data_IF_783091543259
#
_entry.id   IF_783091543259
#
_cell.length_a   1.000
_cell.length_b   1.000
_cell.length_c   1.000
_cell.angle_alpha   90.00
_cell.angle_beta   90.00
_cell.angle_gamma   90.00
#
_symmetry.space_group_name_H-M   'P 1'
#
loop_
_entity.id
_entity.type
_entity.pdbx_description
1 polymer ?
#
# COMPACT_ATOMS: atom_id res chain seq x y z
N UNK A 1 40.63 2.74 -13.92
CA UNK A 1 41.21 1.39 -14.00
C UNK A 1 40.35 0.50 -13.39
N UNK A 2 39.92 -0.72 -13.52
CA UNK A 2 39.26 -2.11 -12.81
C UNK A 2 39.80 -2.60 -11.83
N UNK A 3 39.36 -2.15 -10.51
CA UNK A 3 39.83 -2.54 -9.17
C UNK A 3 39.80 -4.02 -9.12
N UNK A 4 40.90 -4.79 -9.38
CA UNK A 4 40.90 -6.24 -9.10
C UNK A 4 40.43 -6.93 -7.70
N UNK A 5 40.25 -5.96 -6.60
CA UNK A 5 40.02 -6.02 -5.67
C UNK A 5 38.53 -6.72 -5.40
N UNK A 6 38.25 -8.30 -5.34
CA UNK A 6 37.01 -9.19 -5.20
C UNK A 6 36.03 -8.66 -4.17
N UNK A 7 36.90 -8.10 -2.52
CA UNK A 7 36.46 -7.30 -1.58
C UNK A 7 35.43 -6.14 -2.12
N UNK A 8 36.19 -5.02 -2.62
CA UNK A 8 35.53 -3.84 -2.93
C UNK A 8 34.36 -3.84 -3.61
N UNK A 9 35.06 -4.66 -4.78
CA UNK A 9 33.65 -4.96 -5.78
C UNK A 9 32.49 -5.21 -5.15
N UNK A 10 32.67 -6.42 -4.36
CA UNK A 10 31.57 -6.95 -3.30
C UNK A 10 31.06 -5.92 -2.27
N UNK A 11 31.42 -4.94 -1.36
CA UNK A 11 30.93 -3.97 -0.87
C UNK A 11 30.46 -2.90 -1.40
N UNK A 12 31.07 -2.93 -2.61
CA UNK A 12 30.27 -1.58 -3.72
C UNK A 12 29.12 -2.35 -4.10
N UNK A 13 28.48 -3.21 -4.41
CA UNK A 13 27.73 -3.94 -4.61
C UNK A 13 26.74 -4.30 -3.78
N UNK A 14 26.85 -4.47 -2.24
CA UNK A 14 26.21 -4.73 -1.31
C UNK A 14 25.70 -3.67 -0.94
N UNK A 15 26.95 -1.98 -0.81
CA UNK A 15 26.41 -0.69 -0.68
C UNK A 15 25.48 -0.60 -1.62
N UNK A 16 25.22 -0.73 -2.56
CA UNK A 16 24.82 0.02 -3.81
C UNK A 16 22.92 -1.04 -3.83
N UNK A 17 23.50 -2.05 -3.26
CA UNK A 17 21.56 -2.52 -2.93
C UNK A 17 21.14 -2.50 -1.88
N UNK A 18 21.99 -1.97 -0.82
CA UNK A 18 21.55 -1.47 0.28
C UNK A 18 21.08 0.24 0.07
N UNK A 19 20.99 0.92 -1.41
CA UNK A 19 20.57 1.76 -1.41
C UNK A 19 21.73 2.94 -1.49
N UNK A 20 23.06 2.72 -1.71
CA UNK A 20 24.08 3.58 -1.13
C UNK A 20 24.33 3.86 0.05
N UNK A 21 24.15 2.97 1.06
CA UNK A 21 24.71 3.64 2.54
C UNK A 21 23.90 2.44 3.16
N UNK A 22 24.90 2.16 4.57
CA UNK A 22 24.19 0.90 4.90
C UNK A 22 24.84 0.50 6.55
N UNK A 23 24.78 0.41 7.18
CA UNK A 23 25.12 -0.51 8.60
C UNK A 23 26.50 -1.03 8.21
N UNK A 24 27.39 -1.13 8.95
CA UNK A 24 28.56 -2.58 8.34
C UNK A 24 27.76 -3.65 9.07
N UNK A 25 26.90 -3.92 9.99
CA UNK A 25 26.04 -5.44 9.87
C UNK A 25 25.08 -5.54 8.88
N UNK A 26 24.89 -4.79 8.20
CA UNK A 26 23.47 -4.68 7.09
C UNK A 26 24.44 -5.18 5.75
N UNK A 27 25.88 -4.35 5.84
CA UNK A 27 26.73 -4.93 4.47
C UNK A 27 27.48 -6.41 5.25
N UNK A 28 27.57 -6.57 5.99
CA UNK A 28 27.87 -8.25 6.63
C UNK A 28 26.88 -9.23 5.86
N UNK A 29 25.63 -8.86 6.18
CA UNK A 29 24.51 -10.07 5.78
C UNK A 29 24.55 -10.13 5.13
N UNK A 30 24.82 -8.60 3.82
CA UNK A 30 24.50 -8.75 2.51
C UNK A 30 25.57 -9.48 1.51
N UNK A 31 26.67 -9.08 2.08
CA UNK A 31 27.78 -10.17 1.62
C UNK A 31 27.75 -11.59 1.57
N UNK A 32 27.06 -11.72 3.13
CA UNK A 32 26.86 -13.22 3.36
C UNK A 32 26.00 -14.07 2.47
N UNK A 33 24.68 -12.90 2.15
CA UNK A 33 23.68 -13.80 1.56
C UNK A 33 24.25 -13.61 0.02
N UNK A 34 24.62 -12.60 -0.85
CA UNK A 34 24.92 -12.51 -2.43
C UNK A 34 25.56 -13.75 -2.27
N UNK A 35 26.30 -14.59 -1.68
CA UNK A 35 27.17 -15.84 -1.83
C UNK A 35 28.27 -15.74 -3.10
N UNK A 36 28.76 -14.43 -2.99
CA UNK A 36 30.06 -14.06 -4.43
C UNK A 36 31.21 -14.29 -4.28
N UNK A 37 31.19 -14.28 -2.43
CA UNK A 37 32.98 -14.82 -1.97
C UNK A 37 32.51 -15.84 -1.44
N UNK A 38 33.71 -16.93 -1.47
CA UNK A 38 33.48 -18.00 -1.06
C UNK A 38 34.24 -17.58 0.54
N UNK A 39 32.99 -17.45 1.98
CA UNK A 39 33.57 -17.16 2.77
C UNK A 39 33.93 -17.78 3.99
N UNK A 40 34.47 -19.16 3.41
CA UNK A 40 34.90 -20.35 4.06
C UNK A 40 36.15 -20.74 4.17
N UNK A 41 37.01 -19.76 3.19
CA UNK A 41 38.61 -19.18 3.14
C UNK A 41 39.03 -18.60 4.19
N UNK A 42 37.92 -18.13 4.84
CA UNK A 42 38.62 -16.44 5.38
C UNK A 42 38.25 -16.56 7.07
N UNK A 43 39.02 -16.92 7.84
CA UNK A 43 38.88 -16.94 9.29
C UNK A 43 38.19 -15.64 9.95
N UNK A 44 38.43 -14.11 9.70
CA UNK A 44 37.81 -13.41 10.05
C UNK A 44 37.61 -12.43 8.92
N UNK A 45 36.75 -12.88 7.91
CA UNK A 45 36.18 -11.96 6.66
C UNK A 45 35.57 -10.65 6.76
N UNK A 46 34.78 -10.37 7.91
CA UNK A 46 34.14 -9.34 8.58
C UNK A 46 35.42 -8.26 8.98
N UNK A 47 36.43 -8.79 9.63
CA UNK A 47 37.93 -7.58 9.77
C UNK A 47 38.15 -7.41 8.26
N UNK A 48 38.26 -8.07 7.51
CA UNK A 48 38.76 -7.81 6.02
C UNK A 48 37.92 -6.99 5.18
N UNK A 49 37.08 -6.87 5.20
CA UNK A 49 35.65 -6.27 4.71
C UNK A 49 36.25 -4.70 5.46
N UNK A 50 35.86 -4.44 6.69
CA UNK A 50 36.24 -3.24 7.52
C UNK A 50 37.53 -2.44 6.74
N UNK A 51 38.00 -3.50 6.76
CA UNK A 51 40.00 -2.81 6.34
C UNK A 51 39.48 -2.26 4.79
N UNK A 52 39.09 -2.77 4.09
CA UNK A 52 38.94 -2.17 2.89
C UNK A 52 38.08 -1.02 2.81
N UNK A 53 36.76 -1.05 3.50
CA UNK A 53 36.46 0.31 3.62
C UNK A 53 37.28 1.29 4.08
N UNK A 54 37.90 1.49 5.01
CA UNK A 54 38.68 2.52 5.71
C UNK A 54 39.84 2.45 4.47
N UNK A 55 40.36 1.98 4.09
CA UNK A 55 41.70 1.99 3.19
C UNK A 55 40.96 2.53 2.00
N UNK A 56 39.65 3.10 1.77
CA UNK A 56 38.79 3.49 0.60
C UNK A 56 37.74 4.64 1.11
N UNK A 57 38.27 5.32 2.00
CA UNK A 57 37.73 6.37 3.07
C UNK A 57 38.43 7.35 2.89
N UNK A 58 38.56 8.32 2.61
CA UNK A 58 39.05 9.48 3.28
C UNK A 58 38.99 10.14 4.49
N UNK A 59 37.55 9.68 5.12
CA UNK A 59 37.29 9.34 6.73
C UNK A 59 37.88 8.86 7.45
N UNK A 60 38.70 7.90 6.79
CA UNK A 60 39.52 7.09 7.78
C UNK A 60 41.44 7.43 8.11
N UNK A 61 41.73 7.37 9.20
CA UNK A 61 43.33 7.88 9.14
C UNK A 61 44.10 7.03 8.48
N UNK A 62 43.94 5.57 7.81
CA UNK A 62 44.35 5.08 7.06
C UNK A 62 44.68 5.21 5.68
N UNK A 63 43.93 6.22 5.38
CA UNK A 63 43.83 6.70 3.86
C UNK A 63 44.93 7.52 3.02
N UNK A 64 45.56 6.64 2.10
CA UNK A 64 46.52 6.99 1.61
C UNK A 64 46.63 7.28 0.28
N UNK A 65 45.36 7.96 -0.59
CA UNK A 65 45.22 7.69 -2.10
C UNK A 65 44.95 9.46 -2.07
N UNK A 66 44.12 10.21 -3.26
CA UNK A 66 44.08 11.61 -2.90
C UNK A 66 42.72 11.49 -2.30
N UNK A 67 41.78 12.64 -1.77
CA UNK A 67 40.65 13.12 -0.94
C UNK A 67 39.72 13.28 -2.51
N UNK A 68 39.09 12.76 -2.56
CA UNK A 68 37.90 12.69 -3.99
C UNK A 68 38.23 12.01 -4.68
N UNK A 69 39.61 11.28 -5.00
CA UNK A 69 40.11 11.09 -6.01
C UNK A 69 39.45 9.15 -6.27
N UNK A 70 39.34 9.01 -7.76
CA UNK A 70 39.08 7.50 -8.09
C UNK A 70 38.91 6.50 -6.76
N UNK A 71 39.95 6.31 -5.65
CA UNK A 71 39.98 5.76 -4.86
C UNK A 71 39.31 5.75 -3.46
N UNK A 72 38.49 6.86 -3.06
CA UNK A 72 37.96 7.91 -1.96
C UNK A 72 36.76 6.82 -2.60
N UNK A 73 36.01 5.91 -2.01
CA UNK A 73 35.25 5.35 -2.66
C UNK A 73 33.51 5.26 -1.57
N UNK A 74 34.52 5.15 -0.53
CA UNK A 74 33.36 5.27 0.97
C UNK A 74 33.51 5.99 1.53
N UNK A 75 32.56 7.05 2.12
CA UNK A 75 31.95 7.86 3.91
C UNK A 75 31.87 7.57 4.74
N UNK A 76 31.91 7.51 5.99
CA UNK A 76 31.27 7.85 7.66
C UNK A 76 30.11 8.64 7.40
N UNK A 77 28.67 8.20 7.78
CA UNK A 77 27.38 9.47 7.91
C UNK A 77 27.63 9.94 9.09
N UNK A 78 28.03 9.44 9.87
CA UNK A 78 27.61 9.69 11.57
C UNK A 78 29.24 9.77 12.28
N UNK A 79 30.32 9.95 11.21
CA UNK A 79 31.55 10.37 11.65
C UNK A 79 32.16 8.90 12.51
N UNK A 80 33.41 8.61 12.65
CA UNK A 80 34.49 7.77 12.99
C UNK A 80 33.98 7.11 13.99
N UNK A 81 33.46 5.79 14.04
CA UNK A 81 33.08 4.70 15.04
C UNK A 81 32.03 4.44 15.00
N UNK A 82 31.32 5.29 14.34
CA UNK A 82 29.50 4.76 14.11
C UNK A 82 29.01 3.44 13.56
N UNK A 83 29.96 3.47 12.51
CA UNK A 83 29.82 1.85 11.63
C UNK A 83 28.95 2.07 10.72
N UNK A 84 28.37 3.08 10.55
CA UNK A 84 27.65 3.65 9.28
C UNK A 84 28.56 4.16 7.99
N UNK A 85 28.36 3.70 6.58
CA UNK A 85 29.20 3.71 5.66
C UNK A 85 28.10 3.98 4.41
N UNK A 86 28.65 4.83 3.95
CA UNK A 86 28.00 4.94 2.14
C UNK A 86 28.61 5.42 1.49
N UNK A 87 28.29 5.15 -0.31
CA UNK A 87 29.60 5.22 -1.31
C UNK A 87 29.61 7.09 -2.37
N UNK A 88 30.62 7.22 -2.13
CA UNK A 88 30.88 8.78 -2.92
C UNK A 88 30.43 9.00 -4.20
N UNK A 89 30.36 8.22 -5.05
CA UNK A 89 30.35 8.17 -6.45
C UNK A 89 29.41 7.28 -7.13
N UNK A 90 28.22 6.91 -6.42
CA UNK A 90 26.95 6.30 -6.66
C UNK A 90 26.59 6.68 -7.73
N UNK A 91 26.67 5.94 -8.57
CA UNK A 91 25.99 6.53 -10.16
C UNK A 91 24.73 5.75 -10.40
N UNK A 92 23.84 6.20 -10.56
CA UNK A 92 22.20 5.25 -10.67
C UNK A 92 22.27 4.43 -12.00
N UNK A 93 22.64 3.93 -12.59
CA UNK A 93 22.57 2.84 -14.02
C UNK A 93 20.93 2.72 -14.02
N UNK A 94 20.67 3.56 -14.71
CA UNK A 94 19.07 3.89 -15.13
C UNK A 94 19.03 3.15 -16.84
N UNK A 95 18.93 1.78 -16.68
CA UNK A 95 18.49 1.33 -18.44
C UNK A 95 18.03 2.48 -19.16
N UNK A 96 18.38 2.62 -20.26
CA UNK A 96 18.49 4.46 -20.91
C UNK A 96 16.83 4.00 -21.13
N UNK A 97 16.07 5.01 -21.50
CA UNK A 97 15.69 5.83 -22.99
C UNK A 97 15.72 7.38 -23.07
N UNK A 98 16.19 7.67 -23.23
CA UNK A 98 16.52 9.26 -23.92
C UNK A 98 15.50 10.16 -22.97
N UNK A 99 16.56 11.90 -22.74
CA UNK A 99 16.48 12.78 -22.96
C UNK A 99 15.58 13.45 -22.17
N UNK A 100 15.76 14.15 -21.58
CA UNK A 100 15.60 15.98 -21.26
C UNK A 100 16.10 15.85 -19.74
N UNK A 101 16.97 17.12 -19.71
CA UNK A 101 17.53 17.10 -18.28
C UNK A 101 16.76 18.10 -17.57
N UNK A 102 15.56 17.47 -16.76
CA UNK A 102 15.51 18.16 -15.46
C UNK A 102 15.58 17.88 -14.16
N UNK A 103 16.02 18.24 -13.27
CA UNK A 103 16.56 18.09 -11.85
C UNK A 103 15.62 17.44 -11.22
N UNK A 104 16.38 15.99 -11.10
CA UNK A 104 15.52 14.41 -9.91
C UNK A 104 15.58 15.30 -8.76
N UNK A 105 14.55 16.00 -8.04
CA UNK A 105 13.87 15.60 -6.88
C UNK A 105 13.90 14.24 -6.15
N UNK A 106 14.39 14.65 -5.11
CA UNK A 106 13.79 13.58 -4.06
C UNK A 106 12.19 13.23 -4.41
N UNK A 107 12.13 12.09 -5.14
CA UNK A 107 10.77 11.46 -5.40
C UNK A 107 10.09 11.02 -3.95
N UNK A 108 8.97 11.80 -3.69
CA UNK A 108 8.70 11.80 -2.29
C UNK A 108 7.65 10.66 -2.10
N UNK A 109 7.91 10.11 -0.81
CA UNK A 109 6.95 8.82 -0.75
C UNK A 109 5.08 9.28 -0.95
N UNK A 110 4.68 8.18 -1.49
CA UNK A 110 3.29 8.77 -2.02
C UNK A 110 2.77 9.11 -0.89
N UNK A 111 1.51 9.80 -0.79
CA UNK A 111 0.57 9.90 -0.22
C UNK A 111 -0.39 8.96 0.80
N UNK A 112 -0.06 8.65 2.28
CA UNK A 112 -1.71 7.76 2.56
C UNK A 112 -2.42 7.64 2.21
N UNK A 113 -3.04 6.44 2.00
CA UNK A 113 -4.73 6.03 0.97
C UNK A 113 -5.29 5.75 2.37
N UNK A 114 -6.53 5.94 2.01
CA UNK A 114 -7.40 5.24 2.90
C UNK A 114 -6.99 3.78 3.59
N UNK A 115 -7.13 3.00 3.01
CA UNK A 115 -7.32 1.66 3.28
C UNK A 115 -5.69 1.50 3.88
N UNK A 116 -4.74 2.33 4.17
CA UNK A 116 -3.51 2.31 4.52
C UNK A 116 -3.64 3.05 6.63
N UNK A 117 -4.63 4.06 6.10
CA UNK A 117 -4.73 4.68 7.42
C UNK A 117 -6.20 4.24 8.50
N UNK A 118 -6.54 2.73 7.87
CA UNK A 118 -7.79 2.17 8.53
C UNK A 118 -7.02 1.51 8.96
N UNK A 119 -5.95 0.49 7.98
CA UNK A 119 -5.40 -0.49 9.27
C UNK A 119 -4.35 -0.04 10.11
N UNK A 120 -3.89 1.28 9.97
CA UNK A 120 -3.32 2.34 10.85
C UNK A 120 -3.84 1.95 12.13
N UNK A 121 -4.96 3.17 11.84
CA UNK A 121 -5.66 3.48 13.11
C UNK A 121 -6.53 2.27 13.82
N UNK A 122 -6.96 0.78 13.33
CA UNK A 122 -6.77 -0.79 13.58
C UNK A 122 -6.04 -0.84 14.89
N UNK A 123 -4.60 -1.08 14.48
CA UNK A 123 -3.87 -1.40 15.17
C UNK A 123 -3.52 -0.31 15.95
N UNK A 124 -3.85 1.11 16.30
CA UNK A 124 -3.73 1.90 16.90
C UNK A 124 -5.00 1.77 18.23
N UNK A 125 -5.89 1.44 17.83
CA UNK A 125 -7.30 1.25 19.13
C UNK A 125 -7.09 -0.35 19.41
N UNK A 126 -6.78 -1.70 19.19
CA UNK A 126 -6.05 -2.26 19.57
C UNK A 126 -5.04 -2.80 20.17
N UNK A 127 -4.22 -1.60 21.00
CA UNK A 127 -3.07 -1.56 21.61
C UNK A 127 -2.70 -0.51 22.24
N UNK A 128 -2.41 -0.71 23.66
CA UNK A 128 -2.30 0.68 24.62
C UNK A 128 -1.40 1.98 23.73
N UNK A 129 -1.69 3.35 23.11
CA UNK A 129 -0.51 4.22 22.98
C UNK A 129 0.39 4.44 23.42
N UNK A 130 0.53 4.11 24.67
CA UNK A 130 1.88 4.58 25.79
C UNK A 130 2.67 3.60 25.56
N UNK A 131 2.41 2.20 24.79
CA UNK A 131 2.81 0.87 24.76
C UNK A 131 3.75 0.95 23.67
N UNK A 132 3.16 1.37 22.92
CA UNK A 132 3.78 1.17 21.04
C UNK A 132 4.66 2.35 20.35
N UNK A 133 5.93 1.41 20.02
CA UNK A 133 6.63 2.76 19.15
C UNK A 133 6.80 1.97 17.93
N UNK A 134 8.40 2.18 17.39
CA UNK A 134 9.02 2.12 16.01
C UNK A 134 8.80 0.79 15.96
N UNK A 135 9.71 -0.50 17.13
CA UNK A 135 9.73 -1.10 17.35
C UNK A 135 9.09 -2.36 17.47
N UNK A 136 7.94 -2.08 17.82
CA UNK A 136 6.51 -2.77 18.35
C UNK A 136 6.11 -3.23 17.24
N UNK A 137 6.50 -5.06 18.02
CA UNK A 137 5.84 -6.05 16.49
C UNK A 137 4.50 -5.82 16.19
N UNK A 138 3.76 -5.37 16.58
CA UNK A 138 2.47 -5.05 15.35
C UNK A 138 2.63 -4.19 14.61
N UNK A 139 3.23 -2.96 15.10
CA UNK A 139 4.06 -2.02 14.11
C UNK A 139 4.69 -2.51 12.96
N UNK A 140 5.88 -3.56 12.62
CA UNK A 140 6.53 -4.06 11.94
C UNK A 140 5.80 -4.77 11.28
N UNK A 141 4.68 -5.62 11.69
CA UNK A 141 3.72 -6.61 11.03
C UNK A 141 2.92 -5.46 10.16
N UNK A 142 2.58 -4.47 10.73
CA UNK A 142 1.51 -3.54 9.73
C UNK A 142 2.19 -2.73 8.77
N UNK A 143 3.63 -2.69 8.72
CA UNK A 143 4.60 -1.85 7.96
C UNK A 143 4.71 -2.92 6.52
N UNK A 144 4.98 -4.36 7.02
CA UNK A 144 5.06 -5.77 6.00
C UNK A 144 3.63 -5.71 5.20
N UNK A 145 2.67 -5.32 5.64
CA UNK A 145 1.36 -5.75 5.11
C UNK A 145 1.00 -4.55 3.95
N UNK A 146 1.74 -3.34 4.90
CA UNK A 146 1.30 -1.90 4.12
C UNK A 146 2.06 -2.15 2.63
N UNK A 147 3.40 -2.56 3.00
CA UNK A 147 4.58 -2.67 1.42
C UNK A 147 3.58 -3.72 0.35
N UNK A 148 2.75 -4.66 1.24
CA UNK A 148 2.77 -5.79 0.07
C UNK A 148 0.96 -5.72 -0.59
N UNK A 149 0.38 -4.29 -0.31
CA UNK A 149 -0.85 -3.62 -0.89
C UNK A 149 -0.70 -3.44 -1.95
N UNK A 150 -1.54 -3.79 -3.30
CA UNK A 150 -1.21 -3.42 -4.35
C UNK A 150 -2.29 -2.06 -4.95
N UNK A 151 -1.96 -0.98 -3.88
CA UNK A 151 -2.70 0.29 -3.96
C UNK A 151 -1.83 1.10 -4.76
N UNK A 152 -0.55 1.15 -4.93
CA UNK A 152 0.64 2.27 -5.33
C UNK A 152 1.44 1.54 -6.51
N UNK A 153 1.68 1.89 -7.65
CA UNK A 153 1.73 0.94 -8.98
C UNK A 153 2.94 1.32 -9.01
N UNK A 154 3.80 2.10 -8.68
CA UNK A 154 5.50 2.40 -9.07
C UNK A 154 6.25 2.38 -7.97
N UNK A 155 6.99 1.87 -7.18
CA UNK A 155 8.57 1.86 -6.71
C UNK A 155 8.60 3.65 -5.92
N UNK A 156 7.84 3.55 -4.50
CA UNK A 156 8.87 4.60 -3.74
C UNK A 156 9.86 3.64 -2.86
N UNK A 157 10.87 4.51 -2.50
CA UNK A 157 12.19 4.03 -2.02
C UNK A 157 11.69 3.07 -1.01
N UNK A 158 12.03 2.04 -1.45
CA UNK A 158 12.05 0.12 -0.39
C UNK A 158 11.79 0.30 1.00
N UNK A 159 13.52 1.49 1.24
CA UNK A 159 13.88 2.21 2.06
C UNK A 159 12.80 2.49 3.40
N UNK A 160 12.01 3.14 2.50
CA UNK A 160 11.42 4.62 3.19
C UNK A 160 9.70 4.29 3.44
N UNK A 161 9.47 3.35 2.25
CA UNK A 161 8.15 3.27 1.94
C UNK A 161 7.14 2.72 2.85
N UNK A 162 6.35 3.07 3.53
CA UNK A 162 5.67 2.75 4.62
C UNK A 162 6.09 1.65 6.09
N UNK A 163 7.58 2.09 6.19
CA UNK A 163 8.86 1.53 6.94
C UNK A 163 8.07 1.57 8.88
N UNK A 164 8.65 0.86 9.39
CA UNK A 164 7.75 0.99 10.88
C UNK A 164 7.75 2.52 11.75
N UNK A 165 9.13 3.21 11.43
CA UNK A 165 9.23 4.63 11.67
C UNK A 165 7.73 5.63 11.46
N UNK A 166 7.51 5.48 10.15
CA UNK A 166 6.11 6.17 9.70
C UNK A 166 5.72 5.49 9.45
N UNK A 167 4.91 3.93 9.96
CA UNK A 167 3.83 3.62 10.59
C UNK A 167 3.36 4.31 11.87
N UNK A 168 4.22 4.59 12.61
CA UNK A 168 4.45 4.82 13.76
C UNK A 168 4.19 6.29 14.18
N UNK A 169 4.62 7.01 13.30
CA UNK A 169 4.49 8.70 13.24
C UNK A 169 2.78 8.77 12.78
N UNK A 170 2.80 7.68 12.08
CA UNK A 170 0.64 7.10 11.88
C UNK A 170 -0.18 7.70 13.52
N UNK A 171 0.39 6.39 13.80
CA UNK A 171 -0.36 6.17 15.39
C UNK A 171 -0.24 7.78 16.42
N UNK A 172 1.53 7.94 15.82
CA UNK A 172 0.91 10.01 16.84
C UNK A 172 0.97 11.08 16.07
N UNK A 173 0.03 10.86 15.37
CA UNK A 173 -0.63 11.45 14.34
C UNK A 173 -2.13 11.47 14.98
N UNK A 174 -2.77 9.78 14.73
CA UNK A 174 -3.75 9.53 16.11
C UNK A 174 -3.94 10.55 17.53
N UNK A 175 -3.19 10.34 17.96
CA UNK A 175 -2.81 10.44 19.67
C UNK A 175 -3.00 11.94 19.12
N UNK A 176 -3.10 12.76 18.19
CA UNK A 176 -3.29 14.18 18.31
C UNK A 176 -5.26 14.34 18.50
N UNK A 177 -5.59 13.62 18.37
CA UNK A 177 -7.33 13.34 17.89
C UNK A 177 -7.83 12.61 18.97
N UNK A 178 -7.01 11.93 19.84
CA UNK A 178 -7.54 11.02 20.84
C UNK A 178 -8.13 12.01 21.90
N UNK A 179 -9.40 11.92 23.12
CA UNK A 179 -9.67 12.71 24.01
C UNK A 179 -9.30 11.93 25.18
N UNK A 180 -9.02 10.82 24.86
CA UNK A 180 -8.77 9.67 26.17
C UNK A 180 -7.27 9.79 26.28
N UNK A 181 -5.95 10.44 25.54
CA UNK A 181 -5.16 10.86 25.84
C UNK A 181 -5.10 12.25 25.92
N UNK A 182 -4.35 11.65 27.38
CA UNK A 182 -3.33 12.85 28.40
C UNK A 182 -2.12 13.50 27.76
N UNK A 183 -1.57 13.15 26.72
CA UNK A 183 0.22 13.41 26.16
C UNK A 183 0.05 14.35 25.10
N UNK A 184 1.24 14.57 24.98
CA UNK A 184 0.92 15.48 23.51
C UNK A 184 1.10 14.78 22.40
N UNK A 185 -0.21 14.46 21.77
CA UNK A 185 0.16 14.66 19.76
C UNK A 185 0.90 15.05 19.15
N UNK A 186 0.99 15.16 17.79
CA UNK A 186 1.85 15.60 16.44
C UNK A 186 1.11 16.83 16.34
N UNK A 187 1.79 18.17 16.24
CA UNK A 187 0.22 19.66 16.24
C UNK A 187 -0.14 19.45 14.47
N UNK A 188 0.79 18.69 13.74
CA UNK A 188 0.30 18.69 12.40
C UNK A 188 -0.35 17.27 11.69
N UNK A 189 -1.62 17.20 10.99
CA UNK A 189 -1.47 16.04 10.02
C UNK A 189 -2.24 16.05 8.86
N UNK A 190 -2.85 15.31 8.03
CA UNK A 190 -3.72 15.41 7.02
C UNK A 190 -5.12 15.29 7.50
N UNK A 191 -6.04 16.15 6.57
CA UNK A 191 -7.39 15.92 6.51
C UNK A 191 -8.01 14.79 6.32
N UNK A 192 -7.38 13.83 5.76
CA UNK A 192 -8.25 12.46 5.78
C UNK A 192 -7.81 11.20 6.85
N UNK A 193 -6.81 12.07 7.90
CA UNK A 193 -6.64 11.10 9.50
C UNK A 193 -7.58 11.66 9.63
N UNK A 194 -8.01 12.94 10.11
CA UNK A 194 -9.48 13.30 10.50
C UNK A 194 -10.82 12.34 9.97
N UNK A 195 -10.55 12.44 9.02
CA UNK A 195 -11.83 11.82 7.76
C UNK A 195 -12.01 10.27 8.35
N UNK A 196 -10.83 9.76 8.57
CA UNK A 196 -11.00 8.32 9.22
C UNK A 196 -11.31 8.05 10.30
N UNK A 197 -10.61 8.77 11.47
CA UNK A 197 -10.65 9.07 12.62
C UNK A 197 -12.32 9.55 13.41
N UNK A 198 -12.92 10.34 12.78
CA UNK A 198 -14.16 10.81 12.97
C UNK A 198 -14.84 9.55 12.35
N UNK A 199 -15.03 9.09 11.64
CA UNK A 199 -15.84 8.23 11.04
C UNK A 199 -16.00 6.73 12.03
N UNK A 200 -14.79 6.73 12.69
CA UNK A 200 -14.35 5.32 13.55
C UNK A 200 -14.15 5.21 15.00
N UNK A 201 -13.78 6.28 15.38
CA UNK A 201 -13.39 6.51 16.81
C UNK A 201 -15.06 5.95 17.82
N UNK A 202 -16.07 6.07 17.35
CA UNK A 202 -17.40 5.84 18.12
C UNK A 202 -17.25 4.00 17.47
N UNK A 203 -17.28 3.58 16.71
CA UNK A 203 -17.20 2.33 16.12
C UNK A 203 -16.13 1.67 15.40
N UNK A 204 -15.27 1.34 16.79
CA UNK A 204 -13.83 0.51 16.33
C UNK A 204 -14.09 -0.74 16.57
N UNK A 205 -15.54 -1.60 16.39
CA UNK A 205 -15.80 -2.79 15.74
C UNK A 205 -15.98 -3.00 14.57
N UNK A 206 -17.06 -1.57 13.33
CA UNK A 206 -17.13 -1.11 12.44
C UNK A 206 -15.48 -1.06 11.82
N UNK A 207 -14.46 -0.71 12.16
CA UNK A 207 -13.06 -0.30 11.59
C UNK A 207 -12.68 -1.81 11.89
N UNK A 208 -12.67 -2.67 12.76
CA UNK A 208 -12.10 -3.56 13.13
C UNK A 208 -12.44 -4.84 11.46
N UNK A 209 -13.93 -4.61 11.29
CA UNK A 209 -14.42 -5.88 10.27
C UNK A 209 -13.79 -5.39 8.82
N UNK A 210 -13.82 -4.17 8.63
CA UNK A 210 -12.98 -2.92 7.42
C UNK A 210 -11.70 -3.50 7.24
N UNK A 211 -10.55 -3.65 8.56
CA UNK A 211 -9.91 -3.76 8.35
C UNK A 211 -8.80 -5.42 7.95
N UNK A 212 -9.93 -6.19 8.94
CA UNK A 212 -10.03 -7.46 8.40
C UNK A 212 -10.03 -7.83 7.29
N UNK A 213 -11.15 -7.49 6.39
CA UNK A 213 -11.62 -7.49 5.21
C UNK A 213 -10.77 -6.99 3.95
N UNK A 214 -9.96 -6.16 4.14
CA UNK A 214 -8.76 -5.84 3.64
C UNK A 214 -7.63 -6.26 3.68
N UNK A 215 -7.64 -6.49 4.42
CA UNK A 215 -6.29 -7.97 5.29
C UNK A 215 -6.86 -9.01 4.20
N UNK A 216 -8.08 -9.65 3.92
CA UNK A 216 -8.12 -10.87 3.32
C UNK A 216 -8.50 -10.34 1.82
N UNK A 217 -8.70 -9.49 1.50
CA UNK A 217 -8.76 -8.62 0.07
C UNK A 217 -6.93 -9.04 -0.04
N UNK A 218 -6.27 -8.87 0.26
CA UNK A 218 -4.65 -9.29 0.16
C UNK A 218 -4.22 -10.30 -0.11
N UNK A 219 -4.43 -11.26 0.58
CA UNK A 219 -4.55 -13.01 0.50
C UNK A 219 -5.41 -13.11 -1.02
N UNK A 220 -6.61 -13.03 -0.69
CA UNK A 220 -7.33 -13.19 -2.20
C UNK A 220 -6.67 -12.60 -4.03
N UNK A 221 -6.55 -11.31 -3.66
CA UNK A 221 -5.40 -10.26 -4.84
C UNK A 221 -4.15 -11.53 -5.43
N UNK A 222 -3.77 -12.04 -4.29
CA UNK A 222 -2.29 -12.71 -4.04
C UNK A 222 -2.62 -14.32 -4.82
N UNK A 223 -3.46 -14.69 -4.20
CA UNK A 223 -4.13 -16.09 -5.07
C UNK A 223 -4.34 -15.82 -6.56
N UNK A 224 -5.23 -14.34 -6.75
CA UNK A 224 -5.72 -14.21 -8.33
C UNK A 224 -5.12 -13.80 -9.15
N UNK A 225 -3.23 -12.99 -9.02
CA UNK A 225 -2.66 -11.89 -9.61
C UNK A 225 -2.43 -12.86 -10.79
N UNK A 226 -2.81 -13.10 -11.73
CA UNK A 226 -2.13 -12.96 -13.47
C UNK A 226 -3.34 -12.49 -14.63
N UNK A 227 -4.71 -11.70 -13.96
CA UNK A 227 -5.01 -11.29 -14.89
C UNK A 227 -6.01 -9.85 -15.03
N UNK A 228 -5.84 -8.63 -15.94
CA UNK A 228 -6.17 -8.05 -15.77
C UNK A 228 -5.70 -6.22 -14.65
N UNK A 229 -4.91 -5.93 -15.02
CA UNK A 229 -4.70 -4.03 -14.45
C UNK A 229 -4.90 -3.49 -15.68
N UNK A 230 -6.28 -3.20 -16.75
CA UNK A 230 -5.97 -2.01 -17.54
C UNK A 230 -7.07 -1.02 -16.91
N UNK A 231 -7.03 0.09 -17.15
CA UNK A 231 -7.81 1.30 -16.99
C UNK A 231 -8.15 1.69 -15.45
N UNK A 232 -7.76 2.85 -14.84
CA UNK A 232 -7.64 4.27 -15.48
C UNK A 232 -9.06 4.85 -15.20
N UNK A 233 -9.41 5.10 -13.39
CA UNK A 233 -9.65 6.63 -13.24
C UNK A 233 -8.91 6.44 -11.52
N UNK A 234 -8.41 7.35 -10.99
CA UNK A 234 -7.69 7.94 -9.74
C UNK A 234 -8.61 8.00 -8.86
N UNK A 235 -10.24 8.26 -9.04
CA UNK A 235 -10.83 8.66 -8.36
C UNK A 235 -10.41 7.61 -6.86
N UNK A 236 -9.79 8.46 -5.96
CA UNK A 236 -9.99 7.95 -4.39
C UNK A 236 -11.10 7.45 -4.00
N UNK A 237 -11.67 6.28 -4.25
CA UNK A 237 -12.78 5.78 -3.67
C UNK A 237 -13.00 6.01 -2.40
N UNK A 238 -14.22 6.33 -1.56
CA UNK A 238 -15.18 6.41 -0.16
C UNK A 238 -14.39 5.26 0.27
N UNK A 239 -14.11 4.07 0.22
CA UNK A 239 -14.05 2.96 0.53
C UNK A 239 -12.35 2.50 0.34
N UNK A 240 -11.79 3.00 0.18
CA UNK A 240 -10.25 2.64 -0.69
C UNK A 240 -10.58 1.78 -1.50
N UNK A 241 -9.60 1.34 -2.46
CA UNK A 241 -9.27 0.84 -2.98
C UNK A 241 -9.58 -1.04 -3.70
N UNK A 242 -9.40 -1.40 -1.98
CA UNK A 242 -9.08 -2.99 -2.15
C UNK A 242 -10.77 -3.43 -1.74
N UNK A 243 -11.33 -2.75 -0.68
CA UNK A 243 -12.54 -3.02 -0.94
C UNK A 243 -13.60 -2.91 -2.02
N UNK A 244 -13.14 -2.18 -2.48
CA UNK A 244 -14.01 -1.30 -3.52
C UNK A 244 -13.52 -2.66 -4.94
N UNK A 245 -12.51 -3.57 -5.12
CA UNK A 245 -12.20 -4.29 -5.94
C UNK A 245 -12.92 -5.37 -5.73
N UNK A 246 -12.62 -6.12 -4.84
CA UNK A 246 -13.63 -7.43 -3.84
C UNK A 246 -14.74 -7.37 -4.01
N UNK A 247 -15.52 -5.66 -4.14
CA UNK A 247 -16.73 -5.64 -4.44
C UNK A 247 -17.19 -5.50 -5.79
N UNK A 248 -16.43 -5.17 -6.78
CA UNK A 248 -16.72 -4.93 -8.02
C UNK A 248 -16.57 -6.76 -8.66
N UNK A 249 -15.82 -7.53 -8.42
CA UNK A 249 -15.67 -8.89 -8.58
C UNK A 249 -16.62 -9.57 -8.35
N UNK A 250 -16.87 -9.77 -7.03
CA UNK A 250 -18.58 -10.51 -6.70
C UNK A 250 -19.23 -9.77 -7.10
N UNK A 251 -19.75 -8.53 -7.84
CA UNK A 251 -21.10 -8.07 -8.07
C UNK A 251 -20.74 -8.37 -10.10
N UNK A 252 -19.24 -9.02 -10.25
CA UNK A 252 -19.10 -9.13 -11.75
C UNK A 252 -19.69 -11.10 -11.84
N UNK A 253 -19.01 -11.65 -11.07
CA UNK A 253 -18.61 -13.04 -11.67
C UNK A 253 -19.05 -14.19 -10.77
N UNK A 254 -19.90 -13.64 -9.93
CA UNK A 254 -20.28 -14.56 -8.65
C UNK A 254 -21.96 -15.39 -9.88
N UNK A 255 -22.17 -16.68 -9.82
CA UNK A 255 -23.34 -18.00 -10.47
C UNK A 255 -24.59 -17.20 -9.85
N UNK A 256 -24.48 -16.78 -8.50
CA UNK A 256 -25.83 -16.07 -8.39
C UNK A 256 -26.49 -15.09 -8.88
N UNK A 257 -25.19 -13.76 -9.70
CA UNK A 257 -25.13 -12.54 -10.12
C UNK A 257 -26.16 -13.38 -11.78
N UNK A 258 -25.41 -14.28 -11.88
CA UNK A 258 -26.04 -14.94 -13.66
C UNK A 258 -27.14 -15.46 -13.54
N UNK A 259 -27.52 -16.15 -11.94
CA UNK A 259 -28.89 -16.40 -11.78
C UNK A 259 -29.78 -15.30 -11.96
N UNK A 260 -30.14 -14.80 -11.07
CA UNK A 260 -30.71 -13.44 -10.74
C UNK A 260 -31.44 -12.59 -12.03
N UNK A 261 -30.16 -12.41 -13.08
CA UNK A 261 -30.57 -11.63 -14.28
C UNK A 261 -31.81 -12.52 -15.23
N UNK A 262 -31.11 -13.85 -14.90
CA UNK A 262 -31.93 -14.99 -16.00
C UNK A 262 -33.20 -15.15 -15.45
N UNK A 263 -33.63 -15.04 -13.96
CA UNK A 263 -34.72 -15.23 -13.45
C UNK A 263 -35.47 -13.65 -13.27
N UNK A 264 -34.68 -12.96 -13.45
CA UNK A 264 -35.32 -11.54 -14.02
C UNK A 264 -35.80 -11.23 -15.57
N UNK A 265 -35.05 -12.11 -16.04
CA UNK A 265 -35.31 -11.91 -18.12
C UNK A 265 -36.50 -12.78 -17.80
N UNK A 266 -36.90 -14.11 -17.35
CA UNK A 266 -37.72 -15.07 -17.69
C UNK A 266 -39.62 -14.23 -17.25
N UNK A 267 -39.40 -13.60 -15.95
CA UNK A 267 -40.00 -12.71 -15.73
C UNK A 267 -40.43 -11.11 -16.96
N UNK A 268 -39.85 -11.28 -17.49
CA UNK A 268 -39.79 -9.71 -18.29
C UNK A 268 -39.62 -8.40 -17.53
N UNK A 269 -39.30 -8.89 -16.42
CA UNK A 269 -39.06 -7.93 -15.04
C UNK A 269 -36.98 -7.33 -15.13
N UNK A 270 -36.22 -7.67 -16.42
CA UNK A 270 -35.28 -7.16 -16.48
C UNK A 270 -35.01 -5.71 -16.51
N UNK A 271 -35.82 -4.78 -15.67
CA UNK A 271 -35.31 -3.34 -15.17
C UNK A 271 -35.17 -2.92 -13.79
N UNK A 272 -34.22 -1.85 -13.92
CA UNK A 272 -33.18 -1.42 -12.83
C UNK A 272 -34.58 -1.41 -11.43
N UNK A 273 -34.16 -1.71 -10.26
CA UNK A 273 -35.40 -2.04 -9.30
C UNK A 273 -35.35 -0.21 -8.23
N UNK A 274 -34.37 0.67 -8.88
CA UNK A 274 -33.95 1.69 -7.89
C UNK A 274 -35.17 2.61 -8.99
N UNK A 275 -34.63 2.91 -10.53
CA UNK A 275 -35.42 4.03 -11.22
C UNK A 275 -36.60 3.24 -12.12
N UNK A 276 -36.32 2.37 -12.13
CA UNK A 276 -37.16 1.47 -13.17
C UNK A 276 -36.99 1.67 -14.67
N UNK A 277 -35.70 1.98 -14.79
CA UNK A 277 -34.70 2.36 -16.00
C UNK A 277 -34.19 0.69 -16.85
N UNK A 278 -35.28 0.45 -18.42
CA UNK A 278 -35.12 -1.00 -18.98
C UNK A 278 -34.43 -0.31 -20.40
N UNK A 279 -33.24 -1.01 -20.21
CA UNK A 279 -32.32 -0.85 -21.31
C UNK A 279 -32.72 -1.47 -23.21
N UNK A 280 -33.30 -2.62 -22.52
CA UNK A 280 -34.27 -3.08 -23.87
C UNK A 280 -35.10 -1.70 -24.40
N UNK A 281 -36.23 -1.79 -23.30
CA UNK A 281 -37.39 -0.59 -23.77
C UNK A 281 -36.78 1.06 -24.26
N UNK A 282 -35.42 1.35 -23.68
CA UNK A 282 -34.90 2.56 -23.98
C UNK A 282 -33.88 2.31 -25.51
N UNK A 283 -33.25 1.25 -25.55
CA UNK A 283 -31.91 1.06 -27.13
C UNK A 283 -32.68 0.46 -27.67
N UNK A 284 -33.44 -0.65 -27.71
CA UNK A 284 -33.85 -1.74 -28.42
C UNK A 284 -33.06 -3.02 -28.20
N UNK A 285 -32.64 -3.94 -29.29
CA UNK A 285 -31.87 -5.01 -29.52
C UNK A 285 -30.42 -4.80 -28.81
N UNK A 286 -29.47 -3.18 -28.71
CA UNK A 286 -28.72 -2.71 -27.80
C UNK A 286 -28.59 -3.58 -26.56
N UNK A 287 -29.63 -3.06 -25.77
CA UNK A 287 -30.03 -2.92 -24.13
C UNK A 287 -30.53 -4.56 -23.97
N UNK A 288 -31.00 -5.71 -24.78
CA UNK A 288 -31.39 -6.71 -24.40
C UNK A 288 -30.01 -7.49 -23.58
N UNK A 289 -31.37 -7.64 -22.64
CA UNK A 289 -30.34 -8.71 -21.58
C UNK A 289 -29.38 -7.63 -20.78
N UNK A 290 -29.35 -7.03 -20.91
CA UNK A 290 -28.15 -5.70 -20.32
C UNK A 290 -28.40 -5.01 -18.91
N UNK A 291 -27.71 -5.11 -18.00
CA UNK A 291 -28.33 -4.81 -16.07
C UNK A 291 -27.39 -5.32 -15.36
N UNK A 292 -26.92 -4.44 -14.77
CA UNK A 292 -25.53 -4.42 -13.46
C UNK A 292 -26.61 -5.18 -12.53
N UNK A 293 -25.65 -5.67 -11.50
CA UNK A 293 -25.89 -6.31 -10.21
C UNK A 293 -25.35 -5.53 -9.43
N UNK A 294 -25.92 -5.20 -8.04
CA UNK A 294 -25.50 -4.63 -6.96
C UNK A 294 -25.32 -5.34 -5.84
N UNK A 295 -24.54 -5.76 -5.19
CA UNK A 295 -24.78 -6.15 -3.81
C UNK A 295 -25.38 -4.98 -2.91
N UNK A 296 -26.45 -5.38 -1.93
CA UNK A 296 -26.90 -4.36 -0.78
C UNK A 296 -26.24 -4.43 0.45
N UNK A 297 -25.42 -5.43 0.57
CA UNK A 297 -24.70 -5.70 2.04
C UNK A 297 -23.04 -5.43 1.84
N UNK A 298 -22.35 -4.42 2.47
CA UNK A 298 -20.87 -4.17 2.28
C UNK A 298 -20.09 -5.41 2.26
N UNK A 299 -18.90 -5.58 1.23
CA UNK A 299 -18.04 -6.84 2.29
C UNK A 299 -17.74 -7.20 3.47
N UNK A 300 -17.25 -5.57 4.25
CA UNK A 300 -16.99 -5.60 5.72
C UNK A 300 -17.91 -6.42 6.41
N UNK A 301 -19.09 -6.46 6.06
CA UNK A 301 -20.04 -6.79 7.07
C UNK A 301 -20.33 -8.39 6.57
N UNK A 302 -19.85 -9.29 5.70
CA UNK A 302 -19.94 -10.79 5.73
C UNK A 302 -18.95 -11.32 6.61
N UNK A 303 -19.71 -12.23 7.36
CA UNK A 303 -18.58 -12.98 7.87
C UNK A 303 -18.21 -14.20 7.12
N UNK A 304 -17.27 -14.51 7.52
CA UNK A 304 -16.54 -15.63 6.89
C UNK A 304 -17.59 -16.90 6.51
N UNK A 305 -17.33 -17.32 5.13
CA UNK A 305 -18.68 -18.49 4.63
C UNK A 305 -20.15 -17.99 4.93
N UNK A 306 -20.04 -16.87 4.50
CA UNK A 306 -21.75 -16.31 4.64
C UNK A 306 -21.46 -16.61 2.70
N UNK A 307 -22.94 -17.38 2.62
CA UNK A 307 -22.90 -17.35 1.04
C UNK A 307 -24.08 -16.22 0.91
N UNK A 308 -23.66 -15.53 -0.75
CA UNK A 308 -24.69 -14.66 -1.14
C UNK A 308 -26.36 -15.33 -1.54
N UNK A 309 -26.79 -14.19 -1.05
CA UNK A 309 -28.41 -14.85 -1.43
C UNK A 309 -29.03 -13.82 -2.45
N UNK A 310 -29.80 -14.48 -3.26
CA UNK A 310 -30.46 -13.83 -4.45
C UNK A 310 -31.30 -12.33 -4.00
N UNK A 311 -31.61 -12.52 -2.75
CA UNK A 311 -32.17 -10.96 -1.93
C UNK A 311 -30.71 -9.93 -1.83
N UNK A 312 -29.99 -10.46 -1.18
CA UNK A 312 -28.36 -9.69 -1.22
C UNK A 312 -28.03 -8.90 -2.49
N UNK A 313 -28.92 -9.09 -3.77
CA UNK A 313 -28.11 -8.82 -4.75
C UNK A 313 -29.46 -7.51 -5.25
N UNK A 314 -29.66 -6.05 -5.96
CA UNK A 314 -30.11 -5.30 -6.56
C UNK A 314 -29.69 -5.09 -7.87
N UNK A 315 -30.71 -5.48 -9.02
CA UNK A 315 -30.38 -4.80 -10.21
C UNK A 315 -30.74 -3.50 -10.66
N UNK A 316 -29.52 -3.03 -10.95
CA UNK A 316 -29.09 -1.49 -11.42
C UNK A 316 -28.91 -1.09 -12.71
N UNK A 317 -29.66 0.14 -13.14
CA UNK A 317 -28.64 0.75 -14.01
C UNK A 317 -27.67 1.31 -13.78
N UNK A 318 -26.92 1.86 -14.90
CA UNK A 318 -25.80 2.32 -14.77
C UNK A 318 -25.12 2.98 -14.03
N UNK A 319 -26.39 4.34 -14.48
CA UNK A 319 -26.49 5.43 -13.11
C UNK A 319 -26.99 4.99 -12.14
N UNK A 320 -27.31 4.20 -11.29
CA UNK A 320 -28.36 3.84 -10.14
C UNK A 320 -27.04 3.01 -9.85
N UNK A 321 -26.04 2.56 -10.46
CA UNK A 321 -24.85 1.62 -9.56
C UNK A 321 -24.01 2.20 -9.35
N UNK A 322 -23.38 3.36 -10.04
CA UNK A 322 -22.39 4.69 -9.59
C UNK A 322 -22.95 5.60 -8.60
N UNK A 323 -24.37 5.59 -8.61
CA UNK A 323 -24.67 6.63 -6.99
C UNK A 323 -24.92 5.77 -6.01
N UNK A 324 -25.38 4.47 -6.21
CA UNK A 324 -24.90 3.52 -4.73
C UNK A 324 -23.62 3.53 -3.98
N UNK A 325 -22.43 3.26 -5.26
CA UNK A 325 -21.19 3.86 -4.92
C UNK A 325 -20.58 5.39 -5.07
N UNK A 326 -21.34 6.62 -5.05
CA UNK A 326 -20.64 7.19 -4.30
C UNK A 326 -20.50 8.00 -3.20
N UNK A 327 -21.52 7.75 -2.43
CA UNK A 327 -20.76 7.87 -0.13
C UNK A 327 -20.77 6.90 0.16
N UNK A 328 -20.87 7.34 1.58
CA UNK A 328 -20.31 6.37 2.56
C UNK A 328 -21.09 7.08 3.69
N UNK A 329 -22.05 5.92 4.50
CA UNK A 329 -22.33 4.18 4.09
C UNK A 329 -22.85 4.76 2.54
N UNK A 330 -22.96 3.44 2.03
CA UNK A 330 -23.41 3.05 0.58
C UNK A 330 -25.46 3.52 0.96
N UNK A 331 -25.32 4.05 0.12
CA UNK A 331 -26.88 4.39 -0.57
C UNK A 331 -27.94 2.62 -0.34
N UNK A 332 -28.53 2.45 0.83
CA UNK A 332 -29.43 1.24 0.27
C UNK A 332 -30.19 1.55 -0.57
N UNK A 333 -30.88 0.80 -1.60
CA UNK A 333 -31.53 0.52 -2.74
C UNK A 333 -32.64 1.50 -2.46
N UNK A 334 -33.37 1.63 -0.95
CA UNK A 334 -34.55 2.53 -0.54
C UNK A 334 -34.22 3.71 -0.50
N UNK A 335 -33.32 3.79 -0.17
CA UNK A 335 -32.59 5.70 0.51
C UNK A 335 -32.19 6.22 -1.02
N UNK A 336 -31.62 5.41 -2.02
CA UNK A 336 -31.48 6.11 -3.31
C UNK A 336 -32.73 6.01 -4.41
N UNK A 337 -33.82 5.30 -3.75
CA UNK A 337 -35.10 5.50 -4.60
C UNK A 337 -35.72 6.64 -4.24
N UNK A 338 -35.62 6.65 -2.52
CA UNK A 338 -36.20 7.85 -1.91
C UNK A 338 -35.28 9.26 -2.53
N UNK A 339 -34.36 8.63 -2.45
CA UNK A 339 -33.28 10.46 -3.06
C UNK A 339 -34.28 10.90 -4.37
N UNK A 340 -34.15 9.83 -5.58
CA UNK A 340 -34.59 10.03 -6.41
C UNK A 340 -36.20 10.83 -6.88
N UNK A 341 -37.26 10.34 -5.84
CA UNK A 341 -38.79 10.34 -5.90
C UNK A 341 -38.51 12.10 -5.18
N UNK A 342 -37.90 11.98 -4.43
CA UNK A 342 -37.64 13.34 -3.60
C UNK A 342 -36.94 14.78 -4.54
N UNK A 343 -36.32 14.31 -5.59
CA UNK A 343 -35.63 15.20 -6.20
C UNK A 343 -35.96 15.24 -7.57
N UNK A 344 -37.34 14.20 -8.14
CA UNK A 344 -38.33 14.19 -9.28
C UNK A 344 -39.64 15.24 -9.61
N UNK A 345 -39.97 15.55 -7.77
CA UNK A 345 -40.81 17.32 -7.43
C UNK A 345 -39.79 18.46 -7.47
#
# INVERSE_FOLDING_TARGET
MQNNNPWLNEIVVALSNLGGQATLLDIYNMIAENGNIDLTNYVDWKSQLRKNIYLHSSDADIFKYTVGGEMDLFYSIKGKGNGVWGLRNYKIEKTQNNNTTETVGKKRNPNWKRDELILALDLYFRHNPNQINAKHEGVVKLSEILNSLPIHKIQANTVNFRNPNGVYMKMCNFLRLDPDYNGKGLERGSKLEEEVWDEFYNDKNRLHDIAQSIMAGITYEKDEVSKQIDNEDEEEFPEGKILYRMHKQRERNSSVVKRKKQIALEKNQLKCEICEFDFFKTYGELGKGFIECHHTVPISNYKENTKTKLNDLVLVCSNCHRMLHRKRPWLGKEELKTLILSNKN
#
